data_IF_867614746597
#
_entry.id   IF_867614746597
#
_cell.length_a   1.000
_cell.length_b   1.000
_cell.length_c   1.000
_cell.angle_alpha   90.00
_cell.angle_beta   90.00
_cell.angle_gamma   90.00
#
_symmetry.space_group_name_H-M   'P 1'
#
loop_
_entity.id
_entity.type
_entity.pdbx_description
1 polymer ?
#
# COMPACT_ATOMS: atom_id res chain seq x y z
N UNK A 1 -102.49 -20.90 -4.89
CA UNK A 1 -103.28 -20.99 -3.79
C UNK A 1 -102.19 -21.83 -2.60
N UNK A 2 -101.77 -20.94 -1.79
CA UNK A 2 -100.42 -21.22 -0.84
C UNK A 2 -100.09 -23.02 -0.14
N UNK A 3 -99.00 -23.46 -0.05
CA UNK A 3 -98.35 -23.02 0.85
C UNK A 3 -97.08 -23.60 0.70
N UNK A 4 -95.61 -22.78 1.61
CA UNK A 4 -94.40 -22.98 1.88
C UNK A 4 -94.55 -24.33 2.69
N UNK A 5 -93.58 -25.32 2.81
CA UNK A 5 -92.35 -25.92 3.54
C UNK A 5 -91.13 -26.73 3.26
N UNK A 6 -90.39 -25.62 3.75
CA UNK A 6 -89.28 -26.46 4.29
C UNK A 6 -88.49 -27.69 4.11
N UNK A 7 -87.41 -27.38 3.36
CA UNK A 7 -86.43 -28.63 3.33
C UNK A 7 -85.12 -28.40 4.29
N UNK A 8 -85.24 -29.28 5.21
CA UNK A 8 -84.20 -29.32 6.26
C UNK A 8 -83.15 -29.43 5.95
N UNK A 9 -82.18 -28.56 6.68
CA UNK A 9 -80.68 -28.71 6.59
C UNK A 9 -80.77 -29.95 7.29
N UNK A 10 -79.17 -31.01 6.53
CA UNK A 10 -79.01 -32.45 7.74
C UNK A 10 -78.32 -31.70 8.77
N UNK A 11 -78.54 -32.00 10.06
CA UNK A 11 -78.04 -32.36 11.36
C UNK A 11 -76.76 -32.69 11.11
N UNK A 12 -75.67 -32.16 11.42
CA UNK A 12 -74.32 -32.50 12.12
C UNK A 12 -74.42 -33.37 12.94
N UNK A 13 -74.71 -34.96 13.39
CA UNK A 13 -75.02 -35.57 14.49
C UNK A 13 -73.28 -34.94 15.42
N UNK A 14 -73.59 -34.80 16.39
CA UNK A 14 -72.28 -34.14 17.13
C UNK A 14 -71.43 -35.57 17.62
N UNK A 15 -70.34 -35.66 17.23
CA UNK A 15 -69.59 -37.13 17.08
C UNK A 15 -69.87 -37.34 19.15
N UNK A 16 -70.05 -38.93 19.23
CA UNK A 16 -70.15 -39.15 20.66
C UNK A 16 -68.87 -38.33 21.19
N UNK A 17 -69.16 -38.78 22.50
CA UNK A 17 -67.65 -37.76 23.43
C UNK A 17 -66.56 -38.68 23.37
N UNK A 18 -67.02 -40.50 23.05
CA UNK A 18 -66.18 -41.60 23.21
C UNK A 18 -65.44 -41.36 21.37
N UNK A 19 -66.14 -40.56 20.81
CA UNK A 19 -65.26 -40.72 18.87
C UNK A 19 -64.29 -39.37 19.04
N UNK A 20 -64.74 -38.22 20.00
CA UNK A 20 -63.92 -36.95 20.12
C UNK A 20 -62.35 -37.38 20.85
N UNK A 21 -62.81 -38.56 21.93
CA UNK A 21 -61.37 -39.16 22.42
C UNK A 21 -60.53 -39.96 21.41
N UNK A 22 -61.21 -40.55 20.93
CA UNK A 22 -60.86 -41.61 20.10
C UNK A 22 -59.91 -41.09 19.21
N UNK A 23 -60.66 -40.14 18.53
CA UNK A 23 -59.74 -38.64 17.13
C UNK A 23 -58.94 -38.45 17.57
N UNK A 24 -58.86 -37.59 19.21
CA UNK A 24 -57.72 -36.94 19.91
C UNK A 24 -56.97 -38.02 20.41
N UNK A 25 -56.75 -38.84 20.32
CA UNK A 25 -55.93 -40.02 20.91
C UNK A 25 -55.42 -40.61 19.44
N UNK A 26 -56.32 -40.94 17.98
CA UNK A 26 -55.54 -41.01 17.16
C UNK A 26 -54.75 -40.07 16.24
N UNK A 27 -55.34 -38.55 16.41
CA UNK A 27 -54.44 -37.86 16.07
C UNK A 27 -52.59 -37.56 16.72
N UNK A 28 -53.13 -37.80 18.18
CA UNK A 28 -51.59 -37.46 19.34
C UNK A 28 -50.63 -38.60 18.67
N UNK A 29 -51.62 -40.15 18.63
CA UNK A 29 -50.53 -40.87 17.84
C UNK A 29 -49.62 -40.94 16.89
N UNK A 30 -50.69 -40.12 15.85
CA UNK A 30 -50.13 -39.89 14.25
C UNK A 30 -49.11 -38.93 14.59
N UNK A 31 -49.36 -37.72 15.24
CA UNK A 31 -48.12 -36.71 15.75
C UNK A 31 -47.04 -37.08 16.38
N UNK A 32 -46.91 -38.37 17.04
CA UNK A 32 -45.28 -39.02 17.68
C UNK A 32 -44.91 -39.85 16.44
N UNK A 33 -46.04 -40.27 15.49
CA UNK A 33 -45.29 -41.00 14.62
C UNK A 33 -44.25 -40.34 13.77
N UNK A 34 -45.12 -39.23 13.53
CA UNK A 34 -44.44 -37.99 12.48
C UNK A 34 -43.13 -37.52 12.99
N UNK A 35 -43.48 -37.12 14.39
CA UNK A 35 -42.30 -36.62 15.10
C UNK A 35 -41.28 -37.48 15.27
N UNK A 36 -41.31 -38.78 15.61
CA UNK A 36 -40.06 -40.07 15.47
C UNK A 36 -39.89 -39.81 13.95
N UNK A 37 -40.49 -39.98 12.92
CA UNK A 37 -40.06 -40.13 11.61
C UNK A 37 -39.12 -39.02 11.02
N UNK A 38 -39.19 -37.43 11.71
CA UNK A 38 -38.71 -36.30 11.48
C UNK A 38 -37.12 -36.54 12.28
N UNK A 39 -37.20 -36.53 13.53
CA UNK A 39 -36.58 -36.28 14.80
C UNK A 39 -35.03 -37.34 14.39
N UNK A 40 -35.39 -38.63 14.12
CA UNK A 40 -35.09 -39.22 14.31
C UNK A 40 -33.76 -39.26 13.05
N UNK A 41 -34.18 -39.07 11.94
CA UNK A 41 -33.41 -39.17 10.87
C UNK A 41 -32.63 -37.41 11.40
N UNK A 42 -33.13 -37.18 11.71
CA UNK A 42 -32.19 -35.35 11.50
C UNK A 42 -31.30 -35.50 12.59
N UNK A 43 -31.47 -35.86 13.99
CA UNK A 43 -30.36 -36.46 15.08
C UNK A 43 -29.38 -37.01 14.63
N UNK A 44 -30.00 -37.95 13.45
CA UNK A 44 -28.57 -39.12 13.19
C UNK A 44 -28.09 -38.38 12.26
N UNK A 45 -28.63 -37.85 11.39
CA UNK A 45 -27.50 -37.02 10.04
C UNK A 45 -26.51 -35.89 11.39
N UNK A 46 -26.65 -35.34 11.85
CA UNK A 46 -26.47 -34.26 12.69
C UNK A 46 -25.25 -34.38 13.95
N UNK A 47 -25.60 -36.16 14.54
CA UNK A 47 -24.62 -36.93 15.25
C UNK A 47 -23.37 -37.46 13.88
N UNK A 48 -23.88 -37.72 13.06
CA UNK A 48 -22.93 -38.36 11.76
C UNK A 48 -22.24 -37.18 11.25
N UNK A 49 -22.74 -36.27 11.14
CA UNK A 49 -21.82 -34.83 10.73
C UNK A 49 -20.86 -34.54 11.62
N UNK A 50 -21.80 -34.31 12.67
CA UNK A 50 -20.61 -33.84 14.12
C UNK A 50 -19.85 -34.89 14.39
N UNK A 51 -19.41 -36.23 14.28
CA UNK A 51 -18.63 -36.99 14.78
C UNK A 51 -17.75 -36.85 13.47
N UNK A 52 -18.32 -36.89 12.20
CA UNK A 52 -17.36 -36.75 10.81
C UNK A 52 -16.67 -35.26 11.07
N UNK A 53 -17.16 -34.15 11.25
CA UNK A 53 -16.45 -33.00 11.78
C UNK A 53 -15.32 -33.15 12.80
N UNK A 54 -16.28 -33.62 13.61
CA UNK A 54 -14.90 -33.73 14.56
C UNK A 54 -13.61 -34.62 14.50
N UNK A 55 -13.79 -35.59 13.76
CA UNK A 55 -12.58 -36.78 13.07
C UNK A 55 -12.40 -35.97 12.37
N UNK A 56 -12.73 -35.16 11.39
CA UNK A 56 -11.73 -34.18 10.40
C UNK A 56 -10.83 -33.50 11.17
N UNK A 57 -11.16 -32.65 11.88
CA UNK A 57 -10.70 -31.61 12.79
C UNK A 57 -9.46 -32.49 13.55
N UNK A 58 -9.50 -33.60 14.36
CA UNK A 58 -8.84 -34.44 15.52
C UNK A 58 -7.98 -34.72 13.89
N UNK A 59 -8.31 -35.26 12.99
CA UNK A 59 -7.19 -36.06 11.83
C UNK A 59 -6.69 -35.24 10.78
N UNK A 60 -6.85 -34.07 11.02
CA UNK A 60 -5.75 -32.40 10.36
C UNK A 60 -4.75 -33.05 11.15
N UNK A 61 -3.58 -33.65 10.74
CA UNK A 61 -2.11 -33.49 10.83
C UNK A 61 -2.17 -32.11 11.78
N UNK A 62 -1.95 -31.46 12.79
CA UNK A 62 -1.30 -30.98 13.49
C UNK A 62 -0.20 -30.72 12.62
N UNK A 63 0.39 -30.96 11.53
CA UNK A 63 1.53 -30.58 10.99
C UNK A 63 2.53 -29.43 12.42
N UNK A 64 3.17 -30.27 13.05
CA UNK A 64 3.48 -29.68 14.01
C UNK A 64 4.81 -29.23 13.98
N UNK A 65 4.47 -27.96 12.76
CA UNK A 65 6.07 -27.27 12.23
C UNK A 65 6.93 -27.16 12.75
N UNK A 66 7.84 -28.01 12.79
CA UNK A 66 9.01 -27.61 13.47
C UNK A 66 10.06 -27.01 12.94
N UNK A 67 10.44 -25.81 13.15
CA UNK A 67 11.34 -24.94 12.62
C UNK A 67 12.80 -25.32 13.37
N UNK A 68 13.69 -25.42 13.21
CA UNK A 68 14.67 -25.51 14.51
C UNK A 68 15.50 -24.12 14.18
N UNK A 69 15.69 -24.03 15.63
CA UNK A 69 16.05 -22.45 15.97
C UNK A 69 17.41 -21.81 14.81
N UNK A 70 18.34 -23.20 14.01
CA UNK A 70 19.15 -22.77 12.97
C UNK A 70 18.56 -22.14 11.92
N UNK A 71 17.41 -23.04 11.51
CA UNK A 71 16.03 -22.63 10.44
C UNK A 71 15.88 -21.40 10.45
N UNK A 72 15.19 -21.38 11.76
CA UNK A 72 14.27 -20.02 11.84
C UNK A 72 15.45 -18.72 11.94
N UNK A 73 17.02 -19.09 12.23
CA UNK A 73 17.87 -18.04 12.18
C UNK A 73 18.31 -17.57 10.72
N UNK A 74 18.57 -18.58 10.06
CA UNK A 74 18.83 -18.43 8.13
C UNK A 74 17.06 -17.96 7.80
N UNK A 75 16.38 -18.20 7.70
CA UNK A 75 14.76 -17.38 7.65
C UNK A 75 14.75 -16.30 7.54
N UNK A 76 15.27 -15.33 8.90
CA UNK A 76 15.43 -14.07 9.58
C UNK A 76 16.45 -13.31 8.74
N UNK A 77 17.95 -13.79 8.26
CA UNK A 77 18.90 -13.52 7.91
C UNK A 77 18.51 -13.21 6.34
N UNK A 78 18.23 -14.75 5.70
CA UNK A 78 18.11 -14.94 4.50
C UNK A 78 16.90 -14.79 3.45
N UNK A 79 15.91 -15.26 4.12
CA UNK A 79 14.95 -15.30 3.15
C UNK A 79 13.92 -14.07 3.41
N UNK A 80 13.91 -13.13 4.43
CA UNK A 80 13.19 -11.71 4.21
C UNK A 80 13.72 -10.91 2.58
N UNK A 81 12.69 -10.59 2.06
CA UNK A 81 12.63 -9.79 1.06
C UNK A 81 12.69 -8.42 1.65
N UNK A 82 12.70 -6.98 1.04
CA UNK A 82 12.33 -5.79 1.78
C UNK A 82 12.23 -4.71 -0.10
N UNK A 83 11.25 -4.20 -0.26
CA UNK A 83 10.81 -4.12 -1.41
C UNK A 83 10.27 -2.02 -0.83
N UNK A 84 11.19 -1.38 -2.08
CA UNK A 84 10.82 0.00 -1.84
C UNK A 84 9.16 0.04 -2.68
N UNK A 85 8.46 0.98 -1.88
CA UNK A 85 6.87 1.11 -2.22
C UNK A 85 6.69 2.40 -2.98
N UNK A 86 7.42 3.11 -2.40
CA UNK A 86 7.33 5.03 -3.03
C UNK A 86 8.10 5.76 -3.52
N UNK A 87 8.55 5.85 -4.69
CA UNK A 87 9.90 6.39 -5.35
C UNK A 87 9.54 8.40 -5.15
N UNK A 88 8.56 8.84 -4.13
CA UNK A 88 8.55 10.33 -4.48
C UNK A 88 9.91 11.04 -3.17
N UNK A 89 9.84 10.65 -2.19
CA UNK A 89 10.57 10.74 -1.22
C UNK A 89 12.71 10.17 -1.09
N UNK A 90 13.30 11.11 -0.98
CA UNK A 90 14.69 10.71 -1.29
C UNK A 90 15.05 10.63 0.45
N UNK A 91 16.06 9.28 0.32
CA UNK A 91 16.60 8.94 1.61
C UNK A 91 16.64 9.69 3.31
N UNK A 92 17.14 10.45 2.80
CA UNK A 92 17.11 11.88 3.78
C UNK A 92 15.82 12.31 4.16
N UNK A 93 14.88 12.45 3.52
CA UNK A 93 13.40 13.04 3.93
C UNK A 93 12.67 12.02 4.84
N UNK A 94 12.83 10.76 4.03
CA UNK A 94 12.39 9.67 4.66
C UNK A 94 13.21 9.56 6.61
N UNK A 95 14.13 9.39 6.47
CA UNK A 95 15.25 9.48 7.54
C UNK A 95 14.40 10.76 8.31
N UNK A 96 14.99 11.61 8.01
CA UNK A 96 14.49 13.11 8.92
C UNK A 96 13.15 13.20 9.38
N UNK A 97 12.23 12.99 8.41
CA UNK A 97 10.46 12.34 9.17
C UNK A 97 10.33 11.58 9.90
N UNK A 98 10.84 9.91 9.98
CA UNK A 98 11.21 9.79 10.93
C UNK A 98 11.30 9.89 12.20
N UNK A 99 12.93 10.47 12.43
CA UNK A 99 13.26 10.92 13.51
C UNK A 99 12.34 11.78 13.83
N UNK A 100 11.92 13.04 13.21
CA UNK A 100 10.98 13.81 13.60
C UNK A 100 9.69 12.99 14.38
N UNK A 101 9.10 12.46 13.67
CA UNK A 101 7.83 11.45 14.44
C UNK A 101 8.30 11.01 15.72
N UNK A 102 9.62 10.32 15.42
CA UNK A 102 9.98 9.60 16.64
C UNK A 102 9.79 10.84 18.14
N UNK A 103 10.75 11.87 18.06
CA UNK A 103 10.89 12.74 18.80
C UNK A 103 9.82 13.79 18.95
N UNK A 104 8.78 13.97 18.07
CA UNK A 104 7.65 14.24 18.52
C UNK A 104 7.05 13.23 19.26
N UNK A 105 6.39 11.86 19.08
CA UNK A 105 6.01 11.39 20.36
C UNK A 105 6.32 11.00 21.53
N UNK A 106 8.27 11.11 21.79
CA UNK A 106 9.08 11.19 22.95
C UNK A 106 8.35 12.35 23.59
N UNK A 107 8.03 13.70 23.00
CA UNK A 107 8.02 14.93 23.77
C UNK A 107 6.94 14.64 24.51
N UNK A 108 6.11 14.45 23.24
CA UNK A 108 4.26 14.41 23.64
C UNK A 108 3.53 13.55 24.48
N UNK A 109 4.07 12.06 24.31
CA UNK A 109 3.58 11.01 24.77
C UNK A 109 3.44 11.01 26.59
N UNK A 110 3.73 12.01 26.86
CA UNK A 110 3.22 12.05 28.32
C UNK A 110 2.06 12.42 29.00
N UNK A 111 1.00 12.51 28.32
CA UNK A 111 -0.12 11.34 28.43
C UNK A 111 -0.40 10.32 28.68
N UNK A 112 -1.71 9.81 29.36
CA UNK A 112 -1.66 8.72 29.95
C UNK A 112 -2.65 7.77 28.68
N UNK A 113 -3.17 8.26 27.50
CA UNK A 113 -4.05 7.86 26.01
C UNK A 113 -3.26 8.15 25.14
N UNK A 114 -1.78 8.70 25.01
CA UNK A 114 -1.57 9.04 23.99
C UNK A 114 -0.69 7.82 23.29
N UNK A 115 -0.55 7.74 22.21
CA UNK A 115 -0.30 6.56 21.02
C UNK A 115 1.24 6.67 21.06
N UNK A 116 2.16 5.46 21.82
CA UNK A 116 3.45 5.42 21.41
C UNK A 116 3.73 5.28 19.55
N UNK A 117 4.67 6.20 19.10
CA UNK A 117 5.24 6.02 17.79
C UNK A 117 5.44 4.51 17.39
N UNK A 118 4.55 4.13 16.83
CA UNK A 118 4.72 2.21 15.71
C UNK A 118 5.82 3.00 14.84
N UNK A 119 7.05 2.11 14.94
CA UNK A 119 7.98 2.49 14.06
C UNK A 119 7.33 1.58 12.53
N UNK A 120 7.02 0.41 13.24
CA UNK A 120 6.60 -0.83 12.27
C UNK A 120 5.53 0.22 11.20
N UNK A 121 4.72 0.48 11.56
CA UNK A 121 3.45 1.51 10.61
C UNK A 121 3.81 2.69 9.72
N UNK A 122 5.03 2.98 10.53
CA UNK A 122 5.44 4.33 9.98
C UNK A 122 6.22 3.73 8.32
N UNK A 123 7.39 2.99 8.76
CA UNK A 123 7.97 2.50 7.50
C UNK A 123 7.34 1.42 6.88
N UNK A 124 6.27 0.71 7.37
CA UNK A 124 5.32 0.35 5.84
C UNK A 124 4.45 1.15 5.10
N UNK A 125 4.67 2.48 4.71
CA UNK A 125 4.06 3.22 4.55
C UNK A 125 4.93 3.56 3.03
N UNK A 126 6.66 3.14 3.21
CA UNK A 126 7.62 3.57 2.44
C UNK A 126 8.01 2.12 1.91
N UNK A 127 7.86 0.83 2.39
CA UNK A 127 8.48 -0.49 2.29
C UNK A 127 7.48 -1.48 2.44
N UNK A 128 7.44 -2.31 1.46
CA UNK A 128 6.63 -3.88 1.61
C UNK A 128 7.88 -5.02 2.02
N UNK A 129 7.23 -5.80 3.11
CA UNK A 129 8.21 -7.04 3.17
C UNK A 129 7.76 -8.16 2.97
N UNK A 130 8.74 -9.01 2.24
CA UNK A 130 8.30 -10.63 2.24
C UNK A 130 8.77 -11.59 2.70
N UNK A 131 8.51 -13.02 3.15
CA UNK A 131 9.31 -13.42 3.75
C UNK A 131 9.26 -14.83 3.02
N UNK A 132 10.66 -15.41 2.24
CA UNK A 132 10.10 -16.25 1.28
C UNK A 132 10.56 -18.04 1.70
N UNK A 133 9.89 -18.37 2.55
CA UNK A 133 9.44 -19.19 3.14
C UNK A 133 8.70 -20.48 2.44
N UNK A 134 8.53 -21.84 3.15
CA UNK A 134 7.40 -22.05 2.91
C UNK A 134 6.34 -21.66 3.62
N UNK A 135 5.08 -21.61 2.90
CA UNK A 135 4.01 -21.42 2.90
C UNK A 135 3.01 -21.76 5.23
N UNK A 136 3.84 -23.14 4.99
CA UNK A 136 3.47 -23.83 6.49
C UNK A 136 4.19 -22.77 7.61
N UNK A 137 5.32 -21.92 7.38
CA UNK A 137 5.54 -21.32 8.50
C UNK A 137 5.99 -19.74 8.79
N UNK A 138 4.98 -19.07 7.78
CA UNK A 138 4.35 -17.84 7.52
C UNK A 138 3.62 -17.18 8.93
N UNK A 139 2.75 -17.93 9.45
CA UNK A 139 1.66 -18.10 10.36
C UNK A 139 2.30 -17.97 11.63
N UNK A 140 3.73 -18.65 11.84
CA UNK A 140 4.40 -18.48 13.47
C UNK A 140 5.29 -17.55 13.28
N UNK A 141 5.52 -16.39 12.39
CA UNK A 141 7.09 -15.52 12.32
C UNK A 141 5.63 -13.93 12.41
N UNK A 142 6.33 -13.49 12.99
CA UNK A 142 6.14 -11.94 13.12
C UNK A 142 6.68 -11.06 12.64
N UNK A 143 7.03 -10.62 11.57
CA UNK A 143 7.63 -9.21 11.27
C UNK A 143 7.45 -7.86 11.61
N UNK A 144 8.21 -7.11 12.16
CA UNK A 144 8.18 -6.06 12.28
C UNK A 144 9.70 -5.16 11.88
N UNK A 145 9.01 -3.94 11.37
CA UNK A 145 10.54 -3.11 11.01
C UNK A 145 10.41 -1.78 12.70
N UNK A 146 11.65 -2.03 12.37
CA UNK A 146 12.67 -1.31 13.90
C UNK A 146 13.04 0.08 13.92
N UNK A 147 13.70 0.42 12.61
CA UNK A 147 14.15 1.58 12.58
C UNK A 147 14.91 1.34 11.09
N UNK A 148 15.13 3.02 10.95
CA UNK A 148 15.38 3.63 9.50
C UNK A 148 16.59 4.39 9.78
N UNK A 149 17.54 4.16 8.67
CA UNK A 149 19.15 4.91 9.09
C UNK A 149 19.48 5.32 7.37
N UNK A 150 20.03 6.41 7.53
CA UNK A 150 21.36 6.38 6.27
C UNK A 150 22.19 5.82 6.59
N UNK A 151 22.62 5.58 5.42
CA UNK A 151 23.83 4.66 5.03
C UNK A 151 25.02 5.73 5.23
N UNK A 152 26.24 5.98 5.73
CA UNK A 152 27.35 7.29 5.87
C UNK A 152 28.08 7.50 4.51
N UNK A 153 27.84 8.45 3.66
CA UNK A 153 28.31 8.66 2.59
C UNK A 153 27.97 7.66 1.51
N UNK A 154 26.46 7.04 1.40
CA UNK A 154 25.85 6.40 0.46
C UNK A 154 24.47 7.26 0.31
N UNK A 155 24.43 8.30 -0.18
CA UNK A 155 22.83 9.20 -0.24
C UNK A 155 22.12 8.58 -0.71
N UNK A 156 22.34 7.46 -1.83
CA UNK A 156 21.20 6.46 -2.56
C UNK A 156 21.15 5.19 -1.40
N UNK A 157 21.46 5.05 -0.63
CA UNK A 157 21.40 3.66 0.36
C UNK A 157 20.85 3.86 1.46
N UNK A 158 20.03 3.11 1.85
CA UNK A 158 19.12 3.43 3.58
C UNK A 158 19.10 1.93 3.99
N UNK A 159 19.35 1.48 5.59
CA UNK A 159 19.88 0.81 5.83
C UNK A 159 18.28 0.63 6.76
N UNK A 160 17.51 -0.41 6.48
CA UNK A 160 16.11 -0.83 7.18
C UNK A 160 16.30 -1.88 8.24
N UNK A 161 16.06 -1.63 9.51
CA UNK A 161 16.36 -2.29 10.83
C UNK A 161 14.86 -3.09 10.93
N UNK A 162 15.02 -4.70 11.43
CA UNK A 162 13.70 -4.96 11.76
C UNK A 162 14.02 -6.22 12.88
N UNK A 163 12.76 -6.91 13.10
CA UNK A 163 12.77 -7.97 14.05
C UNK A 163 11.70 -9.35 13.30
N UNK A 164 12.07 -10.20 13.65
CA UNK A 164 11.30 -11.28 13.28
C UNK A 164 11.05 -12.41 14.68
N UNK A 165 9.54 -12.22 15.18
CA UNK A 165 9.45 -13.03 16.33
C UNK A 165 8.87 -14.55 15.88
N UNK A 166 9.44 -15.46 16.52
CA UNK A 166 9.11 -16.87 16.62
C UNK A 166 8.10 -17.46 17.58
N UNK A 167 6.89 -17.62 17.38
CA UNK A 167 6.05 -18.25 18.93
C UNK A 167 6.61 -19.53 18.63
N UNK A 168 6.71 -19.68 19.70
CA UNK A 168 7.23 -21.70 19.61
C UNK A 168 6.51 -22.39 20.45
N UNK A 169 5.33 -23.12 20.76
CA UNK A 169 4.33 -24.16 21.51
C UNK A 169 5.54 -25.46 21.59
N UNK A 170 5.95 -25.02 22.54
CA UNK A 170 6.58 -26.78 23.18
C UNK A 170 6.22 -27.85 22.88
N UNK A 171 4.74 -27.80 23.51
CA UNK A 171 3.81 -29.22 23.16
C UNK A 171 3.74 -29.81 21.82
N UNK A 172 3.99 -29.24 20.94
CA UNK A 172 4.57 -29.98 19.59
C UNK A 172 4.99 -30.92 19.12
N UNK A 173 6.18 -30.94 20.06
CA UNK A 173 7.08 -32.50 20.29
C UNK A 173 7.07 -32.80 21.54
N UNK A 174 6.02 -33.17 22.52
CA UNK A 174 5.73 -33.47 23.61
C UNK A 174 4.86 -35.04 23.07
N UNK A 175 5.13 -36.00 23.96
CA UNK A 175 4.14 -37.29 24.16
C UNK A 175 2.95 -36.39 24.62
N UNK A 176 1.48 -37.33 24.52
CA UNK A 176 0.68 -36.99 24.80
C UNK A 176 0.18 -36.82 26.27
N UNK A 177 0.96 -37.96 26.53
CA UNK A 177 1.01 -38.27 28.37
C UNK A 177 1.73 -36.53 29.05
N UNK A 178 2.61 -36.19 28.15
CA UNK A 178 3.56 -34.68 28.58
C UNK A 178 2.66 -33.53 28.33
N UNK A 179 1.87 -33.73 27.36
CA UNK A 179 1.24 -32.48 27.21
C UNK A 179 -0.10 -32.31 28.29
N UNK A 180 -0.54 -32.75 28.81
CA UNK A 180 -1.50 -33.04 30.00
C UNK A 180 -1.13 -32.29 31.35
N UNK A 181 0.43 -32.54 31.51
CA UNK A 181 1.19 -32.30 33.02
C UNK A 181 2.03 -30.65 33.02
N UNK A 182 1.65 -30.18 31.80
CA UNK A 182 2.64 -29.09 32.08
C UNK A 182 1.72 -28.04 31.26
N UNK A 183 1.78 -26.48 32.08
CA UNK A 183 1.32 -25.24 32.24
C UNK A 183 1.92 -25.05 30.44
N UNK A 184 1.28 -24.57 28.91
CA UNK A 184 1.63 -24.14 28.30
C UNK A 184 2.94 -23.16 28.44
N UNK A 185 3.85 -23.35 27.90
CA UNK A 185 4.77 -22.23 27.85
C UNK A 185 5.54 -22.01 26.49
N UNK A 186 4.66 -20.87 26.13
CA UNK A 186 5.56 -20.22 24.83
C UNK A 186 6.79 -19.75 24.77
N UNK A 187 7.58 -19.95 24.26
CA UNK A 187 8.53 -19.47 24.26
C UNK A 187 8.80 -18.42 23.03
N UNK A 188 9.50 -17.79 23.33
CA UNK A 188 9.23 -16.30 22.05
C UNK A 188 11.00 -16.36 21.35
N UNK A 189 11.29 -16.53 20.46
CA UNK A 189 12.09 -16.28 19.87
C UNK A 189 12.64 -14.99 18.79
N UNK A 190 13.26 -14.01 19.31
CA UNK A 190 13.31 -12.69 18.43
C UNK A 190 14.92 -12.85 17.89
N UNK A 191 14.82 -12.63 16.72
CA UNK A 191 16.17 -12.33 16.06
C UNK A 191 16.11 -10.81 15.03
N UNK A 192 17.09 -9.96 15.60
CA UNK A 192 17.28 -8.56 14.94
C UNK A 192 17.88 -8.87 13.83
N UNK A 193 17.58 -8.12 12.67
CA UNK A 193 19.07 -7.71 11.85
C UNK A 193 18.04 -6.68 10.68
N UNK A 194 18.89 -6.27 9.34
CA UNK A 194 19.09 -5.10 8.88
C UNK A 194 19.32 -5.38 7.31
N UNK A 195 18.41 -4.53 6.60
CA UNK A 195 18.78 -4.64 4.81
C UNK A 195 19.53 -3.24 4.94
N UNK A 196 20.47 -3.19 3.78
CA UNK A 196 20.92 -2.36 3.40
C UNK A 196 19.89 -1.94 1.59
N UNK A 197 19.43 -1.17 1.22
CA UNK A 197 18.45 -1.21 0.01
C UNK A 197 18.88 0.05 -0.68
N UNK A 198 19.71 -0.20 -1.66
CA UNK A 198 19.43 1.04 -2.86
C UNK A 198 18.71 1.31 -3.16
N UNK A 199 17.87 2.60 -2.56
CA UNK A 199 16.90 3.23 -3.46
C UNK A 199 17.64 4.29 -4.46
N UNK A 200 17.30 3.80 -5.90
CA UNK A 200 17.62 5.33 -6.68
C UNK A 200 16.64 6.13 -6.47
N UNK A 201 17.18 7.05 -5.61
CA UNK A 201 16.07 8.56 -5.88
C UNK A 201 15.61 8.52 -7.09
N UNK A 202 14.06 8.86 -7.42
CA UNK A 202 13.65 9.16 -8.38
C UNK A 202 14.15 10.66 -8.38
N UNK A 203 14.60 11.30 -7.70
CA UNK A 203 15.35 12.76 -7.66
C UNK A 203 16.12 12.24 -9.36
N UNK A 204 15.93 13.10 -10.10
CA UNK A 204 16.69 12.97 -10.99
C UNK A 204 17.66 14.24 -10.24
N UNK A 205 18.78 13.90 -10.24
CA UNK A 205 19.82 15.39 -10.36
C UNK A 205 19.59 16.00 -11.29
N UNK A 206 18.09 16.61 -11.18
CA UNK A 206 17.77 18.30 -11.80
C UNK A 206 19.08 18.93 -11.66
N UNK A 207 19.45 18.87 -11.10
CA UNK A 207 20.82 19.88 -10.98
C UNK A 207 22.19 18.44 -10.63
N UNK A 208 22.64 18.40 -11.34
CA UNK A 208 23.94 18.07 -11.42
C UNK A 208 24.68 19.07 -11.72
N UNK A 209 25.66 18.39 -11.11
CA UNK A 209 26.80 19.81 -11.77
C UNK A 209 26.98 20.04 -13.00
N UNK A 210 26.80 18.72 -13.53
CA UNK A 210 26.97 19.48 -15.43
C UNK A 210 25.67 20.33 -15.51
N UNK A 211 24.63 20.28 -14.90
CA UNK A 211 23.43 21.21 -15.43
C UNK A 211 24.08 22.75 -15.21
N UNK A 212 24.27 22.98 -13.51
CA UNK A 212 24.98 24.26 -12.78
C UNK A 212 25.67 24.99 -13.93
N UNK A 213 27.02 23.68 -14.69
CA UNK A 213 27.60 24.26 -15.53
C UNK A 213 27.23 25.11 -17.02
N UNK A 214 26.58 23.71 -17.52
CA UNK A 214 25.76 24.40 -18.57
C UNK A 214 24.81 25.52 -18.81
N UNK A 215 24.36 25.67 -17.45
CA UNK A 215 23.07 26.81 -17.11
C UNK A 215 23.91 27.41 -17.50
N UNK A 216 25.12 28.25 -16.76
CA UNK A 216 26.21 29.11 -16.20
C UNK A 216 26.47 29.51 -18.12
N UNK A 217 27.09 29.05 -18.62
CA UNK A 217 28.06 28.57 -19.76
C UNK A 217 27.11 29.11 -21.10
N UNK A 218 25.39 28.30 -20.76
CA UNK A 218 24.64 28.64 -21.52
C UNK A 218 23.56 30.38 -21.36
N UNK A 219 23.56 30.98 -19.76
CA UNK A 219 23.13 31.94 -19.65
C UNK A 219 23.10 33.18 -20.67
N UNK A 220 24.24 33.36 -21.46
CA UNK A 220 24.45 34.49 -22.31
C UNK A 220 23.22 34.58 -23.16
N UNK A 221 23.01 33.37 -23.90
CA UNK A 221 21.74 32.90 -24.75
C UNK A 221 20.75 33.16 -24.57
N UNK A 222 20.21 32.83 -23.34
CA UNK A 222 18.71 33.75 -22.78
C UNK A 222 19.05 34.72 -22.70
N UNK A 223 19.67 35.81 -22.41
CA UNK A 223 19.94 37.04 -22.03
C UNK A 223 19.61 37.31 -23.44
N UNK A 224 20.36 36.86 -24.29
CA UNK A 224 19.89 37.34 -25.34
C UNK A 224 18.63 37.22 -26.58
N UNK A 225 17.95 36.58 -26.20
CA UNK A 225 16.32 36.13 -25.99
C UNK A 225 15.82 36.79 -25.50
N UNK A 226 15.29 37.31 -23.82
CA UNK A 226 15.06 38.29 -23.31
C UNK A 226 14.97 40.06 -23.55
N UNK A 227 16.79 39.95 -24.38
CA UNK A 227 16.59 41.28 -24.43
C UNK A 227 16.64 41.71 -26.38
N UNK A 228 15.60 41.28 -26.78
CA UNK A 228 15.20 40.75 -28.04
C UNK A 228 14.28 42.14 -27.88
N UNK A 229 12.95 42.12 -27.15
CA UNK A 229 12.33 43.76 -27.64
C UNK A 229 12.84 44.01 -26.67
N UNK A 230 12.97 45.77 -26.72
CA UNK A 230 13.55 46.93 -26.33
C UNK A 230 12.19 47.99 -25.81
N UNK A 231 11.37 47.78 -26.58
CA UNK A 231 10.18 48.53 -26.45
C UNK A 231 9.64 48.25 -25.27
N UNK A 232 9.28 49.30 -24.20
CA UNK A 232 8.63 48.54 -22.86
C UNK A 232 7.37 47.73 -22.91
N UNK A 233 6.30 48.68 -24.11
CA UNK A 233 5.30 48.30 -24.00
C UNK A 233 4.98 46.83 -24.92
N UNK A 234 5.63 46.81 -25.85
CA UNK A 234 5.43 45.21 -26.61
C UNK A 234 6.37 44.54 -25.39
N UNK A 235 7.22 44.60 -24.96
CA UNK A 235 8.09 43.61 -24.40
C UNK A 235 6.81 42.67 -23.15
N UNK A 236 6.17 43.13 -22.55
CA UNK A 236 5.20 42.16 -22.27
C UNK A 236 4.55 41.38 -23.18
N UNK A 237 4.06 41.97 -24.64
CA UNK A 237 3.63 41.08 -25.41
C UNK A 237 4.39 40.14 -26.39
N UNK A 238 5.63 40.29 -26.02
CA UNK A 238 6.77 39.46 -26.64
C UNK A 238 7.17 38.51 -25.33
N UNK A 239 6.83 38.85 -23.93
CA UNK A 239 7.40 37.79 -22.85
C UNK A 239 5.89 36.41 -22.79
N UNK A 240 4.61 36.93 -23.90
CA UNK A 240 3.70 36.21 -23.77
C UNK A 240 3.60 35.43 -24.92
N UNK A 241 4.24 35.67 -26.13
CA UNK A 241 4.31 34.98 -27.36
C UNK A 241 5.10 33.90 -27.26
N UNK A 242 4.01 33.02 -28.14
CA UNK A 242 4.68 31.76 -28.57
C UNK A 242 6.02 31.90 -28.63
N UNK A 243 6.58 32.66 -30.05
CA UNK A 243 7.76 33.04 -29.96
C UNK A 243 8.69 33.17 -28.95
N UNK A 244 8.72 34.13 -28.02
CA UNK A 244 9.43 33.73 -26.78
C UNK A 244 9.76 32.69 -25.78
N UNK A 245 8.53 31.78 -25.89
CA UNK A 245 8.32 30.94 -25.12
C UNK A 245 8.94 29.59 -25.73
N UNK A 246 9.12 29.49 -27.23
CA UNK A 246 10.06 28.55 -27.93
C UNK A 246 10.87 28.65 -27.75
N UNK A 247 11.71 29.97 -27.86
CA UNK A 247 12.79 30.19 -27.68
C UNK A 247 13.63 29.55 -26.38
N UNK A 248 12.57 30.19 -25.25
CA UNK A 248 13.13 29.86 -23.74
C UNK A 248 13.20 28.28 -23.64
N UNK A 249 12.06 27.36 -24.13
CA UNK A 249 12.28 25.64 -24.25
C UNK A 249 13.31 25.12 -25.46
N UNK A 250 13.51 25.35 -26.45
CA UNK A 250 14.31 24.99 -27.17
C UNK A 250 15.53 25.36 -26.28
N UNK A 251 15.86 26.37 -25.77
CA UNK A 251 17.26 27.04 -24.83
C UNK A 251 17.55 25.96 -23.72
N UNK A 252 16.39 26.01 -23.04
CA UNK A 252 15.94 24.97 -21.57
C UNK A 252 15.92 23.29 -22.29
N UNK A 253 15.91 22.92 -22.84
CA UNK A 253 15.74 21.46 -23.88
C UNK A 253 17.26 20.95 -24.27
N UNK A 254 17.85 22.38 -24.80
CA UNK A 254 19.37 21.92 -24.77
C UNK A 254 20.27 21.36 -23.86
N UNK A 255 20.04 22.66 -22.87
CA UNK A 255 20.65 22.19 -21.61
C UNK A 255 20.79 21.01 -20.94
N UNK A 256 19.18 20.49 -20.84
CA UNK A 256 18.61 19.55 -20.18
C UNK A 256 19.24 18.42 -20.90
N UNK A 257 19.22 18.30 -22.36
CA UNK A 257 19.98 16.64 -23.10
C UNK A 257 21.62 16.77 -22.71
N UNK A 258 22.55 18.08 -22.58
CA UNK A 258 23.74 17.91 -22.43
C UNK A 258 24.00 17.82 -21.18
N UNK A 259 23.10 17.76 -20.26
CA UNK A 259 22.82 17.48 -18.63
C UNK A 259 23.33 15.98 -18.25
N UNK A 260 22.21 15.26 -19.36
CA UNK A 260 21.20 14.18 -19.08
C UNK A 260 20.81 14.03 -17.85
N UNK A 261 19.47 15.36 -18.32
CA UNK A 261 18.58 15.11 -16.70
C UNK A 261 17.53 14.09 -16.68
N UNK A 262 17.89 12.87 -17.53
CA UNK A 262 16.85 11.81 -17.53
C UNK A 262 17.04 10.79 -16.42
N UNK A 263 15.98 10.48 -15.71
CA UNK A 263 15.83 9.55 -15.00
C UNK A 263 16.56 8.11 -15.64
N UNK A 264 17.37 7.28 -14.71
CA UNK A 264 17.83 6.38 -14.61
C UNK A 264 17.21 5.09 -15.21
N UNK A 265 15.78 4.95 -14.55
CA UNK A 265 14.70 4.15 -14.72
C UNK A 265 14.12 4.43 -16.28
N UNK A 266 14.11 5.66 -17.25
CA UNK A 266 14.01 5.95 -18.28
C UNK A 266 14.59 6.05 -19.66
N UNK A 267 14.61 4.71 -20.05
CA UNK A 267 15.43 4.41 -21.18
C UNK A 267 15.31 4.92 -22.03
N UNK A 268 13.99 5.27 -22.96
CA UNK A 268 13.55 5.39 -24.01
C UNK A 268 12.25 6.77 -23.90
N UNK A 269 13.28 7.78 -23.01
CA UNK A 269 12.23 9.00 -22.68
C UNK A 269 12.98 10.27 -22.96
N UNK A 270 11.61 11.32 -23.53
CA UNK A 270 12.24 12.80 -24.14
C UNK A 270 11.62 13.71 -22.88
N UNK A 271 12.03 14.95 -22.99
CA UNK A 271 12.09 15.86 -22.13
C UNK A 271 10.83 16.27 -22.78
N UNK A 272 8.96 17.08 -22.37
CA UNK A 272 8.13 17.11 -23.22
C UNK A 272 7.58 18.51 -22.11
N UNK A 273 6.95 19.34 -23.15
CA UNK A 273 6.09 20.19 -21.74
C UNK A 273 5.23 19.60 -21.22
N UNK A 274 5.23 20.21 -19.53
CA UNK A 274 4.00 20.03 -19.23
C UNK A 274 2.68 20.27 -19.68
N UNK A 275 1.58 19.68 -19.11
CA UNK A 275 0.29 19.90 -20.54
C UNK A 275 0.60 19.97 -21.69
N UNK A 276 1.26 19.34 -22.26
CA UNK A 276 1.75 19.23 -23.74
C UNK A 276 0.30 18.25 -24.02
N UNK A 277 -1.01 18.92 -24.90
CA UNK A 277 -2.11 17.99 -25.21
C UNK A 277 -1.30 18.22 -27.02
N UNK A 278 -1.25 17.13 -27.35
CA UNK A 278 -0.81 17.04 -29.15
C UNK A 278 -1.11 18.08 -30.23
N UNK A 279 -2.43 18.56 -29.72
CA UNK A 279 -3.05 19.33 -30.49
C UNK A 279 -2.54 21.31 -29.71
N UNK A 280 -2.05 20.78 -28.86
CA UNK A 280 -1.99 22.31 -28.29
C UNK A 280 -1.23 23.46 -28.97
N UNK A 281 -1.29 24.52 -29.75
CA UNK A 281 -0.10 25.42 -30.35
C UNK A 281 0.95 26.27 -29.50
N UNK A 282 0.30 26.49 -28.15
CA UNK A 282 0.88 26.91 -26.62
C UNK A 282 1.45 26.31 -25.91
N UNK A 283 2.83 27.16 -25.49
CA UNK A 283 3.94 26.79 -24.63
C UNK A 283 3.19 27.46 -23.23
N UNK A 284 1.77 27.26 -22.65
CA UNK A 284 1.61 27.52 -21.21
C UNK A 284 2.33 27.00 -19.84
N UNK A 285 3.57 26.31 -20.59
CA UNK A 285 4.19 25.80 -19.72
C UNK A 285 5.81 26.85 -19.25
N UNK A 286 5.68 28.05 -19.66
CA UNK A 286 6.74 28.99 -19.74
C UNK A 286 6.35 30.25 -19.05
N UNK A 287 6.65 30.74 -17.90
CA UNK A 287 6.29 31.81 -17.33
C UNK A 287 7.55 32.89 -17.11
N UNK A 288 7.56 34.12 -17.31
CA UNK A 288 8.61 35.07 -17.06
C UNK A 288 7.64 35.79 -16.20
N UNK A 289 8.61 36.40 -14.87
CA UNK A 289 8.34 36.96 -13.65
C UNK A 289 9.76 37.88 -13.84
N UNK A 290 9.49 39.41 -14.10
CA UNK A 290 10.31 40.44 -13.67
C UNK A 290 10.15 40.88 -12.45
N UNK A 291 9.75 40.21 -11.30
CA UNK A 291 9.66 41.52 -10.41
C UNK A 291 10.76 41.55 -9.42
N UNK A 292 11.26 42.99 -9.23
CA UNK A 292 11.73 43.35 -8.11
C UNK A 292 13.40 43.16 -7.69
N UNK A 293 13.93 42.93 -8.91
CA UNK A 293 15.24 42.39 -9.20
C UNK A 293 15.71 41.35 -9.20
N UNK A 294 14.30 40.08 -9.31
CA UNK A 294 14.58 39.10 -9.55
C UNK A 294 14.02 38.29 -10.67
N UNK A 295 14.73 38.20 -11.66
CA UNK A 295 14.54 38.43 -13.41
C UNK A 295 14.36 36.36 -13.34
N UNK A 296 12.90 35.88 -12.90
CA UNK A 296 12.96 34.67 -12.85
C UNK A 296 12.15 34.16 -13.79
N UNK A 297 12.86 32.98 -14.34
CA UNK A 297 12.08 31.96 -15.43
C UNK A 297 11.50 30.62 -14.91
N UNK A 298 10.27 30.58 -14.71
CA UNK A 298 10.01 29.29 -14.64
C UNK A 298 9.40 28.18 -15.55
N UNK A 299 10.23 26.85 -15.65
CA UNK A 299 9.71 26.47 -16.97
C UNK A 299 9.36 24.82 -16.47
N UNK A 300 8.13 24.02 -16.57
CA UNK A 300 7.52 23.13 -16.75
C UNK A 300 7.55 22.44 -17.50
N UNK A 301 7.83 20.80 -16.69
CA UNK A 301 8.15 20.02 -17.68
C UNK A 301 7.93 18.19 -17.11
N UNK A 302 7.69 17.96 -18.55
CA UNK A 302 7.57 16.18 -17.93
C UNK A 302 7.87 15.28 -18.59
N UNK A 303 8.43 13.74 -18.10
CA UNK A 303 9.70 13.23 -19.25
C UNK A 303 8.12 12.44 -19.83
N UNK A 304 8.33 12.21 -21.31
CA UNK A 304 7.40 11.34 -22.17
C UNK A 304 8.21 10.21 -22.78
N UNK A 305 7.61 9.25 -22.85
CA UNK A 305 7.78 7.84 -23.01
C UNK A 305 7.52 7.63 -25.04
N UNK A 306 8.29 7.78 -25.67
CA UNK A 306 8.63 7.39 -27.33
C UNK A 306 7.86 6.08 -27.06
N UNK A 307 7.88 4.98 -26.55
CA UNK A 307 6.81 3.87 -27.12
C UNK A 307 5.77 3.25 -26.80
N UNK A 308 5.68 4.25 -25.25
CA UNK A 308 4.13 3.84 -24.18
C UNK A 308 3.22 4.78 -24.57
N UNK A 309 3.85 6.08 -25.09
CA UNK A 309 3.07 7.68 -24.94
C UNK A 309 2.92 8.03 -23.43
N UNK A 310 3.15 7.31 -22.56
CA UNK A 310 3.30 7.79 -21.77
C UNK A 310 3.49 8.53 -20.85
N UNK A 311 2.96 9.93 -19.47
CA UNK A 311 4.04 10.89 -19.20
C UNK A 311 4.38 10.79 -17.62
N UNK A 312 5.22 11.03 -17.40
CA UNK A 312 5.94 11.21 -16.16
C UNK A 312 5.08 12.58 -15.36
N UNK A 313 4.67 12.29 -13.85
CA UNK A 313 4.40 13.86 -13.65
C UNK A 313 5.16 14.82 -13.90
N UNK A 314 4.30 16.22 -13.50
CA UNK A 314 4.95 17.35 -13.58
C UNK A 314 6.25 17.73 -12.79
N UNK A 315 6.92 18.32 -13.01
CA UNK A 315 7.94 19.27 -12.65
C UNK A 315 8.57 20.47 -13.39
N UNK A 316 8.65 21.12 -12.13
CA UNK A 316 8.69 23.14 -12.37
C UNK A 316 10.56 23.04 -11.86
N UNK A 317 10.58 23.85 -12.69
CA UNK A 317 11.96 24.33 -12.47
C UNK A 317 12.37 26.40 -12.69
N UNK A 318 12.90 26.73 -11.71
CA UNK A 318 13.00 28.18 -11.51
C UNK A 318 13.98 28.59 -11.26
N UNK A 319 14.42 29.35 -12.85
CA UNK A 319 15.81 29.96 -13.00
C UNK A 319 15.84 31.41 -13.11
N UNK A 320 16.92 31.93 -12.04
CA UNK A 320 17.08 33.08 -11.51
C UNK A 320 18.09 33.45 -13.24
N UNK A 321 17.73 34.65 -14.02
CA UNK A 321 18.64 35.27 -14.54
C UNK A 321 19.27 36.39 -13.97
N UNK A 322 20.66 36.79 -13.70
CA UNK A 322 21.27 37.58 -13.48
C UNK A 322 21.94 38.49 -14.46
N UNK A 323 21.99 39.74 -14.30
CA UNK A 323 22.59 40.57 -15.36
C UNK A 323 21.60 41.07 -16.38
N UNK A 324 20.40 41.68 -16.48
CA UNK A 324 19.45 41.57 -17.49
C UNK A 324 18.60 43.08 -16.40
#
# INVERSE_FOLDING_TARGET
MESNKDSKNPEKNPLSQADKEFSAFANKARRREILTWVLVPTFSVALISGAGYFSYIKNRSKDDVNISLNKFRKIASEEVKIEDLFLEKTNKEIVDDFNYNVEFHKLHNTQPNAKAFDAHLYIEKYFKYSIQTETKYEKYLNFRFTNIELVPNSPDEIKISYSINWKFNEKANMSDSEKEKQTKKIKRYTVENFKILKRQSQFIDLINEKFDNNLKEKTPAVIAIISKETDPEKKFEYFNSNEFKKAIWDWFLEIANQSNIKPIQYKDYDIAPYHFNENATTFNNIEWNPKKGLNQLTIDFCFYNKTTKLHSKGYRKIITIYGI
#
